data_IF_829976370132
#
_entry.id   IF_829976370132
#
_cell.length_a   1.000
_cell.length_b   1.000
_cell.length_c   1.000
_cell.angle_alpha   90.00
_cell.angle_beta   90.00
_cell.angle_gamma   90.00
#
_symmetry.space_group_name_H-M   'P 1'
#
loop_
_entity.id
_entity.type
_entity.pdbx_description
1 polymer ?
#
# COMPACT_ATOMS: atom_id res chain seq x y z
N UNK A 1 -18.40 -18.88 -24.97
CA UNK A 1 -19.02 -18.12 -24.50
C UNK A 1 -18.13 -17.14 -23.57
N UNK A 2 -17.67 -16.19 -24.22
CA UNK A 2 -16.38 -15.40 -23.48
C UNK A 2 -16.42 -14.89 -22.10
N UNK A 3 -16.35 -15.20 -20.43
CA UNK A 3 -16.34 -14.79 -19.47
C UNK A 3 -16.07 -13.45 -19.23
N UNK A 4 -14.69 -13.13 -20.11
CA UNK A 4 -14.20 -11.93 -19.99
C UNK A 4 -15.12 -10.77 -21.14
N UNK A 5 -15.67 -11.25 -22.35
CA UNK A 5 -16.70 -10.44 -22.38
C UNK A 5 -18.05 -9.71 -21.95
N UNK A 6 -18.41 -11.07 -20.74
CA UNK A 6 -19.58 -11.08 -20.53
C UNK A 6 -19.28 -9.82 -18.84
N UNK A 7 -18.17 -10.38 -18.39
CA UNK A 7 -17.68 -9.09 -17.64
C UNK A 7 -17.71 -7.66 -18.11
N UNK A 8 -16.61 -7.30 -19.42
CA UNK A 8 -16.90 -6.15 -19.97
C UNK A 8 -18.45 -5.26 -20.09
N UNK A 9 -19.12 -6.43 -20.55
CA UNK A 9 -20.23 -5.98 -20.97
C UNK A 9 -21.55 -5.22 -19.30
N UNK A 10 -21.25 -5.84 -18.51
CA UNK A 10 -21.53 -5.49 -17.44
C UNK A 10 -20.73 -4.23 -16.85
N UNK A 11 -19.17 -4.20 -17.13
CA UNK A 11 -18.28 -2.99 -16.67
C UNK A 11 -18.45 -2.00 -17.87
N UNK A 12 -18.74 -2.02 -19.09
CA UNK A 12 -19.24 -0.75 -19.78
C UNK A 12 -20.29 -0.03 -19.45
N UNK A 13 -19.29 1.33 -18.38
CA UNK A 13 -20.29 2.39 -17.74
C UNK A 13 -20.72 3.32 -19.22
N UNK A 14 -21.51 3.47 -19.83
CA UNK A 14 -21.97 4.66 -20.67
C UNK A 14 -20.98 5.73 -20.47
N UNK A 15 -20.30 5.79 -21.30
CA UNK A 15 -19.30 6.90 -21.33
C UNK A 15 -19.84 8.61 -21.07
N UNK A 16 -21.24 8.67 -21.60
CA UNK A 16 -21.79 9.66 -21.61
C UNK A 16 -22.87 10.05 -20.72
N UNK A 17 -23.00 9.20 -19.49
CA UNK A 17 -24.10 9.43 -17.95
C UNK A 17 -23.16 9.52 -16.93
N UNK A 18 -23.04 11.28 -16.86
CA UNK A 18 -22.19 11.75 -15.84
C UNK A 18 -22.28 10.90 -14.36
N UNK A 19 -23.64 11.05 -14.04
CA UNK A 19 -24.78 10.76 -13.02
C UNK A 19 -24.56 8.94 -12.78
N UNK A 20 -24.49 8.07 -13.78
CA UNK A 20 -23.92 6.80 -13.70
C UNK A 20 -22.58 6.71 -12.84
N UNK A 21 -21.78 7.62 -13.63
CA UNK A 21 -20.20 7.07 -13.41
C UNK A 21 -19.83 7.99 -11.69
N UNK A 22 -20.41 8.65 -11.71
CA UNK A 22 -20.90 9.57 -10.01
C UNK A 22 -21.66 8.27 -8.82
N UNK A 23 -22.94 8.07 -9.20
CA UNK A 23 -23.41 7.02 -8.24
C UNK A 23 -22.33 5.77 -8.25
N UNK A 24 -21.55 5.06 -9.29
CA UNK A 24 -20.40 3.90 -9.03
C UNK A 24 -19.32 4.25 -8.34
N UNK A 25 -19.19 5.34 -8.62
CA UNK A 25 -18.21 6.43 -7.70
C UNK A 25 -18.33 6.09 -6.59
N UNK A 26 -19.71 6.82 -5.92
CA UNK A 26 -20.20 6.81 -4.39
C UNK A 26 -20.05 5.20 -3.86
N UNK A 27 -20.78 4.13 -4.32
CA UNK A 27 -21.02 2.83 -4.15
C UNK A 27 -19.93 2.54 -4.06
N UNK A 28 -18.65 2.19 -4.96
CA UNK A 28 -17.79 1.74 -4.85
C UNK A 28 -16.34 2.66 -3.55
N UNK A 29 -16.72 3.80 -3.48
CA UNK A 29 -15.96 4.43 -1.86
C UNK A 29 -16.50 4.01 -0.75
N UNK A 30 -17.98 3.91 -0.43
CA UNK A 30 -18.41 3.21 0.29
C UNK A 30 -18.21 1.79 0.72
N UNK A 31 -17.95 0.69 -0.52
CA UNK A 31 -17.54 -0.29 -0.55
C UNK A 31 -16.23 -0.74 0.13
N UNK A 32 -15.35 0.22 -0.69
CA UNK A 32 -14.27 0.77 -0.14
C UNK A 32 -13.98 0.64 1.87
N UNK A 33 -14.70 1.84 2.01
CA UNK A 33 -14.78 2.28 3.54
C UNK A 33 -15.05 0.84 4.33
N UNK A 34 -16.29 0.18 4.01
CA UNK A 34 -16.41 -0.75 4.78
C UNK A 34 -15.87 -1.97 4.79
N UNK A 35 -15.35 -1.84 3.33
CA UNK A 35 -14.52 -3.37 3.40
C UNK A 35 -13.26 -3.45 4.46
N UNK A 36 -13.07 -1.93 4.17
CA UNK A 36 -11.39 -1.92 5.05
C UNK A 36 -12.05 -2.05 6.35
N UNK A 37 -13.04 -1.59 7.03
CA UNK A 37 -13.43 -1.44 8.41
C UNK A 37 -13.48 -3.08 8.79
N UNK A 38 -14.10 -3.74 8.24
CA UNK A 38 -14.31 -5.49 8.63
C UNK A 38 -12.79 -5.89 8.74
N UNK A 39 -11.96 -5.16 7.39
CA UNK A 39 -10.83 -6.17 7.15
C UNK A 39 -10.17 -5.62 7.92
N UNK A 40 -9.66 -4.61 9.01
CA UNK A 40 -9.28 -4.29 9.76
C UNK A 40 -9.63 -5.21 11.34
N UNK A 41 -10.76 -4.95 11.37
CA UNK A 41 -11.67 -5.72 12.48
C UNK A 41 -11.51 -7.01 12.36
N UNK A 42 -10.95 -7.89 11.12
CA UNK A 42 -11.09 -9.39 10.74
C UNK A 42 -8.71 -9.59 11.03
N UNK A 43 -8.37 -8.45 10.80
CA UNK A 43 -6.91 -8.47 11.46
C UNK A 43 -6.74 -7.84 12.58
N UNK A 44 -7.26 -7.70 13.72
CA UNK A 44 -6.87 -7.42 14.85
C UNK A 44 -7.61 -8.46 15.42
N UNK A 45 -8.59 -9.49 15.53
CA UNK A 45 -9.22 -10.36 16.02
C UNK A 45 -8.39 -11.56 15.64
N UNK A 46 -7.76 -11.46 14.45
CA UNK A 46 -6.06 -12.72 14.41
C UNK A 46 -5.16 -12.37 15.07
N UNK A 47 -5.01 -11.34 15.32
CA UNK A 47 -3.82 -10.48 16.52
C UNK A 47 -3.94 -11.05 17.73
N UNK A 48 -5.49 -10.98 17.82
CA UNK A 48 -5.57 -11.61 19.79
C UNK A 48 -5.57 -13.01 19.82
N UNK A 49 -6.25 -13.49 18.41
CA UNK A 49 -6.06 -14.90 18.85
C UNK A 49 -4.95 -16.42 19.00
N UNK A 50 -4.01 -15.62 17.49
CA UNK A 50 -2.61 -16.33 17.70
C UNK A 50 -1.88 -15.41 18.97
N UNK A 51 -2.09 -14.29 19.65
CA UNK A 51 -1.13 -13.63 20.66
C UNK A 51 0.13 -12.72 19.01
N UNK A 52 0.19 -12.85 18.14
CA UNK A 52 1.26 -11.70 17.48
C UNK A 52 0.34 -10.22 17.86
N UNK A 53 1.62 -9.60 18.12
CA UNK A 53 1.08 -7.88 18.39
C UNK A 53 0.78 -7.37 17.36
N UNK A 54 -0.55 -6.37 17.97
CA UNK A 54 -1.24 -6.08 16.59
C UNK A 54 -0.60 -4.78 15.61
N UNK A 55 0.62 -4.40 16.54
CA UNK A 55 2.24 -3.51 15.29
C UNK A 55 2.42 -4.67 14.25
N UNK A 56 2.57 -5.79 14.40
CA UNK A 56 3.35 -6.53 13.30
C UNK A 56 2.01 -7.12 12.27
N UNK A 57 0.89 -7.17 12.77
CA UNK A 57 -0.55 -7.61 12.05
C UNK A 57 -1.12 -6.12 11.25
N UNK A 58 -0.49 -5.07 12.12
CA UNK A 58 -0.73 -3.74 10.88
C UNK A 58 0.49 -3.58 10.24
N UNK A 59 1.71 -4.04 10.49
CA UNK A 59 2.55 -3.41 9.53
C UNK A 59 3.10 -4.08 8.50
N UNK A 60 2.30 -5.76 8.47
CA UNK A 60 2.46 -6.50 7.58
C UNK A 60 1.16 -6.81 6.66
N UNK A 61 0.26 -7.59 7.25
CA UNK A 61 -1.37 -7.84 6.76
C UNK A 61 -1.84 -6.63 6.28
N UNK A 62 -2.05 -6.06 7.29
CA UNK A 62 -2.99 -4.59 6.90
C UNK A 62 -2.17 -3.93 5.75
N UNK A 63 -0.93 -3.93 5.52
CA UNK A 63 -0.59 -2.64 4.47
C UNK A 63 -0.12 -2.96 3.52
N UNK A 64 -0.08 -4.90 3.17
CA UNK A 64 -0.26 -5.41 2.44
C UNK A 64 -1.79 -5.09 1.33
N UNK A 65 -2.60 -5.49 2.17
CA UNK A 65 -3.84 -5.51 1.88
C UNK A 65 -4.08 -3.93 1.64
N UNK A 66 -3.78 -3.05 2.22
CA UNK A 66 -4.15 -1.79 1.65
C UNK A 66 -3.21 -1.40 0.42
N UNK A 67 -2.16 -1.74 0.30
CA UNK A 67 -1.26 -1.42 -0.92
C UNK A 67 -2.02 -2.20 -2.32
N UNK A 68 -2.79 -3.38 -2.16
CA UNK A 68 -3.59 -4.22 -3.30
C UNK A 68 -4.27 -3.90 -4.47
N UNK A 69 -4.82 -2.56 -4.10
CA UNK A 69 -5.87 -2.17 -5.13
C UNK A 69 -4.52 -1.35 -5.70
N UNK A 70 -3.74 -0.35 -5.22
CA UNK A 70 -2.77 0.04 -5.62
C UNK A 70 -1.70 -0.47 -7.12
N UNK A 71 -1.53 -1.83 -6.48
CA UNK A 71 -0.70 -2.77 -7.02
C UNK A 71 -1.10 -3.28 -8.23
N UNK A 72 -2.31 -3.32 -8.13
CA UNK A 72 -3.19 -4.19 -9.49
C UNK A 72 -3.61 -3.38 -10.20
N UNK A 73 -3.96 -2.08 -10.02
CA UNK A 73 -4.22 -0.87 -10.90
C UNK A 73 -3.15 -0.08 -11.93
N UNK A 74 -2.01 -0.15 -11.21
CA UNK A 74 -0.44 -0.04 -11.99
C UNK A 74 -0.18 -0.68 -12.45
N UNK A 75 -0.36 -1.96 -12.33
CA UNK A 75 0.28 -3.56 -12.98
C UNK A 75 -0.83 -3.70 -13.89
N UNK A 76 -2.27 -3.37 -14.26
CA UNK A 76 -2.81 -3.19 -14.98
C UNK A 76 -2.77 -2.12 -16.23
N UNK A 77 -2.75 -0.91 -15.68
CA UNK A 77 -2.38 -0.09 -16.16
C UNK A 77 -0.57 -0.37 -17.59
N UNK A 78 0.11 -0.85 -16.50
CA UNK A 78 1.43 -1.43 -16.85
C UNK A 78 1.03 -2.19 -18.23
N UNK A 79 0.54 -3.33 -18.37
CA UNK A 79 0.32 -4.65 -18.79
C UNK A 79 -0.46 -3.84 -19.97
N UNK A 80 -1.10 -2.35 -20.04
CA UNK A 80 -1.77 -1.77 -21.53
C UNK A 80 -1.09 -0.56 -21.77
N UNK A 81 0.47 -0.58 -21.79
CA UNK A 81 1.36 0.23 -22.08
C UNK A 81 0.90 1.72 -21.67
N UNK A 82 0.15 1.74 -20.24
CA UNK A 82 -0.21 3.37 -20.17
C UNK A 82 0.96 3.47 -18.68
N UNK A 83 2.13 2.95 -18.94
CA UNK A 83 3.57 3.67 -18.21
C UNK A 83 3.27 4.64 -16.92
N UNK A 84 2.32 6.42 -17.93
CA UNK A 84 2.82 7.59 -17.00
C UNK A 84 1.33 6.95 -15.92
N UNK A 85 0.34 6.11 -16.47
CA UNK A 85 -0.83 5.85 -15.46
C UNK A 85 -0.29 4.87 -14.02
N UNK A 86 0.74 3.97 -14.81
CA UNK A 86 1.13 3.04 -13.50
C UNK A 86 2.06 3.83 -12.31
N UNK A 87 2.85 4.52 -12.98
CA UNK A 87 3.88 5.41 -12.16
C UNK A 87 2.85 6.23 -11.35
N UNK A 88 2.18 7.31 -12.04
CA UNK A 88 1.23 8.23 -11.14
C UNK A 88 0.70 7.98 -10.22
N UNK A 89 -0.06 6.81 -10.80
CA UNK A 89 -0.45 6.18 -9.12
C UNK A 89 -0.04 5.63 -7.84
N UNK A 90 1.01 4.64 -8.58
CA UNK A 90 2.29 4.48 -7.41
C UNK A 90 2.81 5.65 -6.44
N UNK A 91 2.97 6.90 -7.06
CA UNK A 91 3.47 7.95 -6.40
C UNK A 91 2.87 8.61 -6.01
N UNK A 92 1.65 9.12 -6.58
CA UNK A 92 0.37 9.68 -5.86
C UNK A 92 -0.72 8.96 -4.39
N UNK A 93 0.07 7.57 -4.78
CA UNK A 93 -0.62 6.85 -3.22
C UNK A 93 0.75 7.04 -1.94
N UNK A 94 2.02 6.82 -2.50
CA UNK A 94 2.63 6.99 -1.48
C UNK A 94 2.66 8.46 -1.00
N UNK A 95 2.58 9.56 -1.65
CA UNK A 95 2.26 10.80 -1.66
C UNK A 95 1.05 11.26 -0.75
N UNK A 96 0.00 10.33 -0.86
CA UNK A 96 -1.57 11.10 -0.43
C UNK A 96 -0.92 10.12 1.07
N UNK A 97 -0.39 9.20 1.44
CA UNK A 97 -0.35 8.12 2.73
C UNK A 97 0.74 8.63 3.42
N UNK A 98 2.18 9.18 2.86
CA UNK A 98 2.82 10.37 3.98
C UNK A 98 2.51 11.53 4.23
N UNK A 99 1.77 12.50 2.84
CA UNK A 99 1.22 13.78 3.37
C UNK A 99 0.45 14.45 4.03
N UNK A 100 -0.73 12.93 3.78
CA UNK A 100 -2.45 13.33 4.09
C UNK A 100 -2.70 12.53 5.48
N UNK A 101 -2.33 10.79 5.06
CA UNK A 101 -2.92 10.28 5.95
C UNK A 101 -1.95 9.89 7.33
N UNK A 102 -0.68 10.08 6.98
CA UNK A 102 0.01 10.01 8.46
C UNK A 102 0.15 11.70 9.03
N UNK A 103 0.52 12.66 8.05
CA UNK A 103 0.06 13.99 8.92
C UNK A 103 -1.14 14.11 9.45
N UNK A 104 -2.56 13.70 9.19
CA UNK A 104 -3.65 13.41 10.38
C UNK A 104 -3.37 12.78 10.97
N UNK A 105 -2.92 11.87 11.20
CA UNK A 105 -2.91 10.32 12.12
C UNK A 105 -1.63 10.79 13.25
N UNK A 106 -0.65 11.61 13.07
CA UNK A 106 0.38 12.41 13.72
C UNK A 106 -0.60 13.48 14.48
N UNK A 107 -1.41 14.53 14.00
CA UNK A 107 -2.31 15.64 14.32
C UNK A 107 -3.08 14.48 15.88
N UNK A 108 -3.78 13.56 14.87
CA UNK A 108 -4.70 13.52 16.46
C UNK A 108 -4.37 12.39 17.26
N UNK A 109 -3.18 11.52 16.91
CA UNK A 109 -2.37 10.81 17.67
C UNK A 109 -1.31 11.26 17.90
N UNK A 110 -0.33 12.13 18.44
CA UNK A 110 0.73 12.65 18.90
C UNK A 110 1.49 11.68 19.58
N UNK A 111 2.47 10.87 18.50
CA UNK A 111 3.20 9.91 19.36
C UNK A 111 4.75 9.96 19.97
N UNK A 112 5.78 9.59 20.69
CA UNK A 112 6.73 9.49 20.97
C UNK A 112 7.50 8.50 20.34
N UNK A 113 8.15 9.32 19.22
CA UNK A 113 8.76 8.13 18.47
C UNK A 113 10.22 7.83 17.97
N UNK A 114 10.91 6.79 18.77
CA UNK A 114 11.96 6.43 19.28
C UNK A 114 12.98 6.95 17.54
N UNK A 115 13.66 7.76 17.56
CA UNK A 115 14.61 7.75 16.62
C UNK A 115 15.54 6.74 15.69
N UNK A 116 16.09 6.17 16.60
CA UNK A 116 16.63 5.19 15.91
C UNK A 116 15.74 3.90 15.39
N UNK A 117 14.44 3.62 15.87
CA UNK A 117 13.78 3.06 15.16
C UNK A 117 12.95 2.78 13.73
N UNK A 118 13.34 4.49 13.54
CA UNK A 118 12.15 5.05 11.82
C UNK A 118 13.42 5.41 11.53
N UNK A 119 14.69 5.88 11.65
CA UNK A 119 15.81 6.17 11.09
C UNK A 119 16.11 4.66 9.66
N UNK A 120 16.40 3.81 9.57
CA UNK A 120 16.47 3.21 9.13
C UNK A 120 15.52 2.48 8.10
N UNK A 121 14.51 2.57 8.71
CA UNK A 121 13.40 2.48 7.57
C UNK A 121 12.84 3.71 6.84
N UNK A 122 13.57 4.95 7.02
CA UNK A 122 13.13 6.28 6.57
C UNK A 122 13.81 6.35 5.96
N UNK A 123 15.42 5.91 5.88
CA UNK A 123 16.40 5.74 5.19
C UNK A 123 16.37 4.83 3.63
N UNK A 124 16.19 3.37 4.13
CA UNK A 124 14.80 3.06 3.29
C UNK A 124 14.01 3.31 2.15
N UNK A 125 13.43 3.80 2.60
CA UNK A 125 12.19 4.81 1.63
C UNK A 125 13.13 5.91 1.33
N UNK A 126 13.57 6.90 1.81
CA UNK A 126 14.51 8.11 0.81
C UNK A 126 15.13 7.16 -0.31
N UNK A 127 15.82 6.07 -0.01
CA UNK A 127 16.71 5.34 -0.87
C UNK A 127 15.53 4.71 -2.11
N UNK A 128 14.69 4.00 -2.06
CA UNK A 128 13.44 3.69 -2.71
C UNK A 128 13.38 5.09 -4.00
N UNK A 129 12.50 6.19 -3.14
CA UNK A 129 12.28 7.15 -3.96
C UNK A 129 13.23 7.79 -4.71
N UNK A 130 15.07 7.96 -4.29
CA UNK A 130 15.80 8.71 -5.06
C UNK A 130 16.11 7.63 -6.14
N UNK A 131 16.34 6.05 -5.75
CA UNK A 131 16.46 5.14 -6.66
C UNK A 131 15.41 5.33 -8.10
N UNK A 132 13.59 5.54 -7.88
CA UNK A 132 12.63 5.18 -8.85
C UNK A 132 13.46 7.03 -9.27
N UNK A 133 13.50 7.72 -8.66
CA UNK A 133 13.73 9.23 -9.50
C UNK A 133 14.94 9.19 -10.14
N UNK A 134 15.82 8.35 -10.21
CA UNK A 134 17.48 8.37 -10.66
C UNK A 134 16.80 7.30 -11.77
N UNK A 135 16.05 6.20 -12.20
CA UNK A 135 15.96 5.11 -12.93
C UNK A 135 14.66 6.32 -14.10
N UNK A 136 13.89 6.90 -13.53
CA UNK A 136 12.90 7.59 -14.06
C UNK A 136 13.01 8.76 -15.14
N UNK A 137 14.71 9.31 -14.79
CA UNK A 137 15.24 10.55 -15.66
C UNK A 137 15.38 9.94 -16.76
N UNK A 138 15.72 8.73 -17.45
CA UNK A 138 15.67 8.25 -19.05
C UNK A 138 14.31 8.08 -19.55
N UNK A 139 13.50 8.54 -18.79
CA UNK A 139 12.27 7.86 -19.11
C UNK A 139 11.95 6.49 -19.73
N UNK A 140 12.86 5.65 -19.52
CA UNK A 140 12.99 4.05 -19.92
C UNK A 140 13.13 3.54 -18.80
N UNK A 141 12.23 2.52 -18.03
CA UNK A 141 12.27 1.65 -17.29
C UNK A 141 12.48 0.38 -17.14
N UNK A 142 14.29 -0.20 -17.36
CA UNK A 142 15.00 -1.07 -17.80
C UNK A 142 14.02 -2.24 -16.86
N UNK A 143 14.47 -3.48 -17.03
CA UNK A 143 14.10 -4.85 -16.50
C UNK A 143 15.37 -4.80 -14.82
N UNK A 144 16.41 -4.63 -15.11
CA UNK A 144 17.31 -4.27 -14.35
C UNK A 144 16.90 -3.73 -12.82
N UNK A 145 16.64 -2.61 -13.42
CA UNK A 145 16.20 -1.30 -12.44
C UNK A 145 14.73 -1.69 -11.68
N UNK A 146 13.65 -2.28 -12.36
CA UNK A 146 13.13 -3.48 -11.41
C UNK A 146 13.08 -4.28 -10.98
N UNK A 147 14.26 -5.04 -10.93
CA UNK A 147 15.06 -6.24 -9.76
C UNK A 147 15.49 -5.41 -8.97
N UNK A 148 16.09 -4.23 -9.07
CA UNK A 148 16.33 -3.47 -7.82
C UNK A 148 15.19 -2.78 -7.21
N UNK A 149 14.71 -2.43 -7.35
CA UNK A 149 13.40 -1.90 -6.83
C UNK A 149 12.59 -2.80 -5.80
N UNK A 150 12.74 -3.81 -6.37
CA UNK A 150 11.97 -5.09 -5.41
C UNK A 150 12.90 -5.90 -4.08
N UNK A 151 14.41 -5.38 -5.00
CA UNK A 151 15.62 -6.07 -3.94
C UNK A 151 15.44 -5.00 -2.44
N UNK A 152 15.04 -3.89 -3.08
CA UNK A 152 15.13 -2.52 -1.99
C UNK A 152 13.33 -2.84 -1.04
N UNK A 153 12.49 -2.97 -1.93
CA UNK A 153 10.91 -3.62 -1.26
C UNK A 153 11.57 -5.21 -0.06
N UNK A 154 11.83 -6.18 -0.93
CA UNK A 154 12.26 -7.01 0.02
C UNK A 154 13.14 -6.94 1.24
N UNK A 155 14.28 -5.96 1.50
CA UNK A 155 15.09 -5.51 2.62
C UNK A 155 14.17 -5.31 3.28
N UNK A 156 13.25 -3.72 2.63
CA UNK A 156 12.67 -3.09 3.67
C UNK A 156 11.50 -4.25 4.59
N UNK A 157 10.74 -4.92 4.13
CA UNK A 157 9.89 -6.07 4.11
C UNK A 157 10.65 -6.89 5.63
N UNK A 158 11.95 -7.57 5.29
CA UNK A 158 12.22 -8.28 6.09
C UNK A 158 12.54 -7.26 7.47
N UNK A 159 13.10 -6.43 7.21
CA UNK A 159 13.62 -5.61 8.38
C UNK A 159 12.25 -5.42 9.16
N UNK A 160 11.21 -4.80 8.93
CA UNK A 160 10.05 -4.82 9.08
C UNK A 160 9.36 -6.08 10.29
N UNK A 161 9.73 -7.33 9.51
CA UNK A 161 8.97 -8.63 10.34
C UNK A 161 10.60 -8.73 11.20
N UNK A 162 11.54 -8.87 11.26
CA UNK A 162 12.97 -8.36 12.35
C UNK A 162 12.50 -7.72 13.62
N UNK A 163 12.51 -6.30 12.58
CA UNK A 163 12.02 -5.48 14.06
C UNK A 163 10.78 -6.05 14.71
N UNK A 164 9.77 -6.01 14.41
CA UNK A 164 8.35 -6.27 14.69
C UNK A 164 8.57 -7.51 16.01
N UNK A 165 9.44 -8.98 15.53
CA UNK A 165 9.70 -9.92 16.23
C UNK A 165 10.43 -9.45 17.62
N UNK A 166 11.42 -8.75 17.45
CA UNK A 166 12.49 -7.70 18.54
C UNK A 166 11.76 -6.86 20.04
N UNK A 167 10.97 -6.10 18.99
CA UNK A 167 9.64 -5.80 20.26
C UNK A 167 8.82 -6.26 20.46
N UNK A 168 8.43 -7.61 20.39
CA UNK A 168 7.59 -8.69 20.83
C UNK A 168 8.23 -9.50 22.04
N UNK A 169 9.35 -9.77 21.77
CA UNK A 169 10.34 -10.68 22.82
C UNK A 169 10.29 -9.96 23.93
N UNK A 170 10.53 -8.53 23.57
CA UNK A 170 11.07 -7.66 24.71
C UNK A 170 9.96 -6.88 25.78
N UNK A 171 8.44 -7.14 24.92
CA UNK A 171 7.44 -6.81 25.61
C UNK A 171 7.03 -8.10 26.44
N UNK A 172 7.31 -9.66 26.13
CA UNK A 172 7.49 -10.51 26.90
C UNK A 172 8.08 -10.75 28.24
N UNK A 173 9.43 -10.46 28.06
CA UNK A 173 10.59 -10.24 29.21
C UNK A 173 10.31 -9.17 29.99
N UNK A 174 9.24 -8.59 30.20
CA UNK A 174 9.08 -7.37 30.89
C UNK A 174 7.75 -7.39 31.47
N UNK A 175 6.82 -8.51 31.50
CA UNK A 175 5.58 -8.78 32.04
C UNK A 175 5.77 -10.27 32.73
#
# INVERSE_FOLDING_TARGET
MNISSSLASLISVPSDNIIYAVILFVIGLVLIVKGGDVFVDAATWIAEATGIPKFIIGATVVSFATTLPELLVSSIAAAKGQNDMAIGNAVGSVTANIGLIMSISVLCMPAVIKRSSVALKGSLMILAVAALFAFSYDLDLNLWQSIIMIAIFAVFMIENIISGKKISLRRFRRG
#
